data_IF_664243196771
#
_entry.id   IF_664243196771
#
_cell.length_a   1.000
_cell.length_b   1.000
_cell.length_c   1.000
_cell.angle_alpha   90.00
_cell.angle_beta   90.00
_cell.angle_gamma   90.00
#
_symmetry.space_group_name_H-M   'P 1'
#
loop_
_entity.id
_entity.type
_entity.pdbx_description
1 polymer ?
#
# COMPACT_ATOMS: atom_id res chain seq x y z
N UNK A 1 -15.32 -0.87 -15.39
CA UNK A 1 -14.00 -0.23 -15.64
C UNK A 1 -12.42 -1.46 -16.23
N UNK A 2 -11.93 -1.80 -15.17
CA UNK A 2 -11.28 -3.36 -15.47
C UNK A 2 -11.98 -4.25 -16.63
N UNK A 3 -13.06 -4.19 -16.75
CA UNK A 3 -14.20 -5.57 -17.17
C UNK A 3 -14.70 -5.29 -18.10
N UNK A 4 -13.84 -3.88 -19.03
CA UNK A 4 -14.69 -3.62 -20.68
C UNK A 4 -13.68 -4.50 -21.19
N UNK A 5 -14.49 -4.96 -22.43
CA UNK A 5 -14.10 -5.39 -23.55
C UNK A 5 -13.09 -4.76 -24.57
N UNK A 6 -13.59 -3.78 -24.38
CA UNK A 6 -12.73 -2.62 -25.15
C UNK A 6 -10.99 -2.50 -25.70
N UNK A 7 -10.39 -2.50 -26.56
CA UNK A 7 -9.21 -2.62 -26.35
C UNK A 7 -8.65 -1.16 -26.13
N UNK A 8 -7.34 -1.54 -25.59
CA UNK A 8 -6.72 0.04 -24.86
C UNK A 8 -6.15 0.61 -26.32
N UNK A 9 -5.01 1.60 -26.25
CA UNK A 9 -4.62 2.43 -27.12
C UNK A 9 -3.82 1.53 -27.70
N UNK A 10 -2.50 1.37 -26.87
CA UNK A 10 -1.63 0.67 -27.64
C UNK A 10 -2.45 -0.53 -28.17
N UNK A 11 -3.47 -1.65 -27.61
CA UNK A 11 -3.61 -2.33 -28.59
C UNK A 11 -4.37 -2.12 -29.92
N UNK A 12 -4.86 -0.80 -30.18
CA UNK A 12 -5.42 -0.35 -31.29
C UNK A 12 -4.69 -0.24 -32.45
N UNK A 13 -3.37 0.59 -31.65
CA UNK A 13 -1.89 0.84 -32.54
C UNK A 13 -1.48 0.09 -33.40
N UNK A 14 -1.26 -1.70 -32.38
CA UNK A 14 -0.58 -2.94 -32.96
C UNK A 14 -1.81 -3.34 -33.59
N UNK A 15 -2.60 -3.27 -33.50
CA UNK A 15 -3.77 -4.16 -33.98
C UNK A 15 -4.23 -3.40 -36.03
N UNK A 16 -4.21 -2.30 -36.04
CA UNK A 16 -4.85 -1.64 -36.71
C UNK A 16 -3.76 0.05 -37.34
N UNK A 17 -2.53 0.04 -36.55
CA UNK A 17 -2.18 1.42 -37.02
C UNK A 17 -2.28 2.23 -36.36
N UNK A 18 -0.76 3.20 -36.31
CA UNK A 18 -1.00 4.95 -35.39
C UNK A 18 -2.32 5.54 -35.96
N UNK A 19 -2.42 5.75 -37.23
CA UNK A 19 -3.72 6.78 -37.74
C UNK A 19 -4.63 6.41 -36.67
N UNK A 20 -5.36 4.63 -36.84
CA UNK A 20 -6.51 4.46 -36.45
C UNK A 20 -6.46 4.89 -34.62
N UNK A 21 -5.48 4.76 -34.08
CA UNK A 21 -5.40 4.93 -32.65
C UNK A 21 -5.53 6.49 -32.68
N UNK A 22 -4.57 7.20 -33.50
CA UNK A 22 -4.79 8.71 -33.21
C UNK A 22 -6.43 9.37 -33.63
N UNK A 23 -7.07 8.24 -34.65
CA UNK A 23 -8.24 8.82 -35.21
C UNK A 23 -9.37 8.10 -33.58
N UNK A 24 -9.13 7.23 -33.17
CA UNK A 24 -10.04 7.32 -32.23
C UNK A 24 -9.82 7.82 -30.65
N UNK A 25 -8.81 8.14 -30.84
CA UNK A 25 -8.46 8.97 -29.42
C UNK A 25 -9.24 10.87 -29.57
N UNK A 26 -8.67 11.60 -31.01
CA UNK A 26 -9.13 12.36 -31.42
C UNK A 26 -10.70 12.42 -31.61
N UNK A 27 -11.45 11.35 -31.68
CA UNK A 27 -12.91 11.41 -31.89
C UNK A 27 -13.50 11.43 -30.05
N UNK A 28 -12.83 10.96 -29.35
CA UNK A 28 -13.36 11.35 -27.95
C UNK A 28 -13.14 12.46 -27.51
N UNK A 29 -11.86 13.08 -27.77
CA UNK A 29 -11.75 13.85 -27.30
C UNK A 29 -12.43 15.54 -28.14
N UNK A 30 -12.37 15.35 -29.60
CA UNK A 30 -13.69 16.26 -30.35
C UNK A 30 -14.91 15.98 -29.25
N UNK A 31 -15.48 15.24 -29.29
CA UNK A 31 -17.17 15.00 -28.77
C UNK A 31 -16.53 15.92 -27.07
N UNK A 32 -15.53 15.69 -26.38
CA UNK A 32 -15.13 16.28 -25.02
C UNK A 32 -15.16 17.93 -25.25
N UNK A 33 -14.58 18.25 -26.02
CA UNK A 33 -14.54 20.11 -26.44
C UNK A 33 -15.64 20.53 -27.06
N UNK A 34 -16.46 19.58 -27.46
CA UNK A 34 -17.69 20.24 -28.52
C UNK A 34 -18.53 20.79 -27.09
N UNK A 35 -19.12 19.60 -25.83
CA UNK A 35 -19.68 19.81 -24.99
C UNK A 35 -19.68 21.18 -24.07
N UNK A 36 -18.53 21.29 -24.16
CA UNK A 36 -18.16 22.61 -23.48
C UNK A 36 -18.12 23.91 -24.20
N UNK A 37 -18.33 23.91 -25.02
CA UNK A 37 -19.24 25.04 -26.47
C UNK A 37 -18.14 26.40 -25.89
N UNK A 38 -16.46 26.29 -25.56
CA UNK A 38 -16.10 27.39 -25.29
C UNK A 38 -15.38 27.99 -26.56
N UNK A 39 -15.63 29.21 -26.52
CA UNK A 39 -15.31 30.23 -27.61
C UNK A 39 -13.77 30.29 -27.46
N UNK A 40 -12.93 29.66 -26.96
CA UNK A 40 -11.72 29.44 -27.04
C UNK A 40 -10.93 28.03 -26.97
N UNK A 41 -11.37 27.07 -27.53
CA UNK A 41 -11.36 25.45 -27.52
C UNK A 41 -9.46 25.35 -28.63
N UNK A 42 -8.85 24.33 -28.23
CA UNK A 42 -7.86 24.08 -29.07
C UNK A 42 -7.98 24.31 -31.02
N UNK A 43 -7.13 24.87 -31.42
CA UNK A 43 -6.67 24.34 -32.82
C UNK A 43 -6.93 23.16 -33.39
N UNK A 44 -7.03 22.68 -34.55
CA UNK A 44 -6.93 20.92 -34.43
C UNK A 44 -5.80 20.64 -34.42
N UNK A 45 -4.51 21.29 -35.00
CA UNK A 45 -3.03 21.22 -34.55
C UNK A 45 -3.00 21.19 -33.18
N UNK A 46 -3.33 22.24 -32.01
CA UNK A 46 -3.63 21.80 -30.58
C UNK A 46 -4.17 20.30 -30.68
N UNK A 47 -5.18 19.93 -31.02
CA UNK A 47 -5.93 18.78 -31.17
C UNK A 47 -4.85 17.59 -31.18
N UNK A 48 -4.36 17.57 -32.55
CA UNK A 48 -3.41 16.27 -33.37
C UNK A 48 -2.60 16.37 -32.03
N UNK A 49 -1.40 17.53 -31.55
CA UNK A 49 -0.26 17.27 -30.68
C UNK A 49 -0.90 16.23 -29.35
N UNK A 50 -2.00 17.43 -28.82
CA UNK A 50 -2.88 16.09 -27.22
C UNK A 50 -3.16 15.09 -27.53
N UNK A 51 -3.37 14.37 -28.80
CA UNK A 51 -3.66 13.28 -28.91
C UNK A 51 -2.47 12.25 -29.12
N UNK A 52 -1.40 13.19 -29.67
CA UNK A 52 -0.14 12.12 -29.35
C UNK A 52 0.24 12.07 -27.97
N UNK A 53 0.31 12.93 -27.44
CA UNK A 53 0.37 13.29 -25.92
C UNK A 53 0.09 11.86 -25.10
N UNK A 54 -1.40 11.98 -25.05
CA UNK A 54 -2.01 11.17 -24.76
C UNK A 54 -1.73 9.55 -25.41
N UNK A 55 -1.87 9.20 -26.05
CA UNK A 55 -1.12 8.08 -26.94
C UNK A 55 0.56 7.78 -26.11
N UNK A 56 1.03 8.65 -25.74
CA UNK A 56 2.20 8.50 -25.20
C UNK A 56 2.26 7.77 -23.90
N UNK A 57 1.79 9.00 -23.01
CA UNK A 57 2.06 9.41 -21.90
C UNK A 57 0.34 8.00 -21.16
N UNK A 58 -0.40 7.41 -21.87
CA UNK A 58 -1.36 6.72 -21.48
C UNK A 58 -1.67 5.67 -22.20
N UNK A 59 -0.86 4.77 -22.93
CA UNK A 59 -0.74 3.78 -23.92
C UNK A 59 -1.51 2.60 -23.85
N UNK A 60 -1.47 2.21 -21.90
CA UNK A 60 -2.91 1.63 -21.75
C UNK A 60 -4.14 1.37 -20.97
N UNK A 61 -4.34 2.73 -21.29
CA UNK A 61 -5.99 3.08 -21.11
C UNK A 61 -6.78 2.49 -22.39
N UNK A 62 -7.83 2.10 -21.87
CA UNK A 62 -8.83 1.49 -22.82
C UNK A 62 -9.71 2.44 -23.56
N UNK A 63 -10.41 2.49 -24.54
CA UNK A 63 -11.23 3.52 -25.32
C UNK A 63 -12.81 3.87 -24.45
N UNK A 64 -12.90 3.06 -23.75
CA UNK A 64 -13.66 3.25 -22.43
C UNK A 64 -13.64 4.04 -21.37
N UNK A 65 -12.25 3.78 -21.38
CA UNK A 65 -11.58 4.17 -19.92
C UNK A 65 -11.62 6.30 -20.39
N UNK A 66 -10.89 6.51 -21.34
CA UNK A 66 -11.15 7.85 -22.01
C UNK A 66 -12.20 8.33 -22.14
N UNK A 67 -13.35 7.75 -22.78
CA UNK A 67 -14.96 7.97 -22.37
C UNK A 67 -15.36 8.42 -20.95
N UNK A 68 -14.52 7.74 -19.95
CA UNK A 68 -15.04 7.95 -18.79
C UNK A 68 -14.27 8.77 -18.44
N UNK A 69 -13.30 8.70 -18.45
CA UNK A 69 -12.52 10.31 -18.14
C UNK A 69 -12.97 11.67 -18.70
N UNK A 70 -13.46 11.44 -19.70
CA UNK A 70 -14.28 12.79 -20.63
C UNK A 70 -15.36 13.17 -19.71
N UNK A 71 -16.20 12.20 -19.74
CA UNK A 71 -17.78 12.41 -19.09
C UNK A 71 -17.33 12.80 -17.61
N UNK A 72 -15.89 12.52 -16.61
CA UNK A 72 -15.98 12.84 -15.36
C UNK A 72 -15.78 14.23 -15.35
N UNK A 73 -15.11 14.38 -16.59
CA UNK A 73 -14.73 16.03 -17.04
C UNK A 73 -15.53 16.70 -16.78
N UNK A 74 -16.64 16.16 -17.89
CA UNK A 74 -18.42 17.14 -18.69
C UNK A 74 -18.79 17.84 -16.92
N UNK A 75 -18.84 16.27 -16.29
CA UNK A 75 -19.45 16.40 -14.42
C UNK A 75 -18.82 17.17 -14.02
N UNK A 76 -17.59 17.96 -14.39
CA UNK A 76 -16.51 18.72 -13.48
C UNK A 76 -16.13 18.12 -11.80
N UNK A 77 -16.05 16.67 -12.16
CA UNK A 77 -15.30 16.15 -11.53
C UNK A 77 -14.00 16.18 -10.65
N UNK A 78 -13.38 16.70 -12.34
CA UNK A 78 -11.70 17.14 -11.86
C UNK A 78 -11.50 18.31 -11.34
N UNK A 79 -12.29 18.94 -10.89
CA UNK A 79 -12.37 20.36 -10.87
C UNK A 79 -13.09 21.67 -12.16
N UNK A 80 -13.42 23.26 -11.25
CA UNK A 80 -13.60 23.77 -11.80
C UNK A 80 -12.85 24.11 -13.54
N UNK A 81 -13.82 24.86 -14.31
CA UNK A 81 -12.60 24.60 -16.19
C UNK A 81 -13.13 26.25 -16.15
N UNK A 82 -11.71 27.07 -16.03
CA UNK A 82 -12.01 28.10 -16.02
C UNK A 82 -11.92 28.81 -18.09
N UNK A 83 -11.73 29.69 -18.07
CA UNK A 83 -11.91 29.97 -19.77
C UNK A 83 -11.42 29.44 -21.22
N UNK A 84 -10.56 28.29 -20.56
CA UNK A 84 -10.07 27.58 -21.48
C UNK A 84 -10.15 26.02 -21.28
N UNK A 85 -10.14 25.44 -22.28
CA UNK A 85 -9.44 23.77 -22.51
C UNK A 85 -8.32 23.68 -23.56
N UNK A 86 -7.51 23.45 -22.88
CA UNK A 86 -6.39 22.90 -23.58
C UNK A 86 -5.42 21.94 -23.09
N UNK A 87 -3.99 21.42 -23.97
CA UNK A 87 -3.90 20.30 -23.82
C UNK A 87 -3.49 19.60 -22.22
N UNK A 88 -3.01 20.84 -21.72
CA UNK A 88 -2.62 20.39 -20.21
C UNK A 88 -4.03 20.42 -19.35
N UNK A 89 -4.85 20.99 -19.86
CA UNK A 89 -6.44 20.71 -19.08
C UNK A 89 -6.94 19.56 -19.45
N UNK A 90 -6.47 18.65 -20.30
CA UNK A 90 -7.01 17.58 -20.80
C UNK A 90 -5.97 16.26 -20.17
N UNK A 91 -4.72 16.81 -20.22
CA UNK A 91 -3.58 15.74 -19.76
C UNK A 91 -3.87 15.55 -18.20
N UNK A 92 -4.33 16.92 -17.46
CA UNK A 92 -4.84 17.03 -15.87
C UNK A 92 -6.29 16.12 -15.63
N UNK A 93 -7.15 15.76 -16.51
CA UNK A 93 -7.77 15.24 -15.87
C UNK A 93 -7.49 13.27 -16.08
N UNK A 94 -7.00 13.42 -17.33
CA UNK A 94 -6.20 11.70 -17.65
C UNK A 94 -5.60 11.41 -16.30
N UNK A 95 -4.50 12.22 -15.64
CA UNK A 95 -3.49 11.80 -14.60
C UNK A 95 -4.42 11.66 -13.13
N UNK A 96 -5.26 12.52 -13.46
CA UNK A 96 -6.52 12.32 -11.97
C UNK A 96 -7.23 10.97 -12.02
N UNK A 97 -7.73 10.81 -13.55
CA UNK A 97 -8.50 9.53 -13.49
C UNK A 97 -7.50 8.47 -13.42
N UNK A 98 -6.35 8.29 -13.93
CA UNK A 98 -5.60 7.12 -13.70
C UNK A 98 -4.69 7.45 -12.31
N UNK A 99 -5.07 8.35 -11.61
CA UNK A 99 -4.56 8.20 -9.90
C UNK A 99 -5.86 7.20 -9.37
N UNK A 100 -6.97 7.92 -9.72
CA UNK A 100 -8.44 7.17 -8.77
C UNK A 100 -8.03 5.38 -9.47
N UNK A 101 -8.20 4.93 -10.74
CA UNK A 101 -8.15 3.88 -11.43
C UNK A 101 -6.89 2.87 -10.23
N UNK A 102 -5.35 4.00 -10.36
CA UNK A 102 -4.48 2.89 -9.32
C UNK A 102 -5.38 2.42 -7.99
N UNK A 103 -5.77 3.44 -7.86
CA UNK A 103 -6.97 3.10 -5.81
C UNK A 103 -7.56 2.34 -5.89
N UNK A 104 -8.43 2.34 -7.04
CA UNK A 104 -9.55 1.30 -7.04
C UNK A 104 -8.76 -0.29 -7.41
N UNK A 105 -7.99 -0.13 -8.22
CA UNK A 105 -7.10 -1.46 -8.35
C UNK A 105 -6.53 -1.54 -6.88
N UNK A 106 -5.89 -0.98 -6.07
CA UNK A 106 -4.96 -1.15 -4.83
C UNK A 106 -6.41 -1.75 -3.95
N UNK A 107 -7.17 -0.82 -3.92
CA UNK A 107 -8.51 -1.59 -2.79
C UNK A 107 -8.98 -2.58 -2.83
N UNK A 108 -9.05 -3.22 -4.80
CA UNK A 108 -9.51 -4.64 -4.43
C UNK A 108 -8.56 -5.33 -4.25
N UNK A 109 -7.06 -5.24 -4.56
CA UNK A 109 -6.39 -6.05 -4.04
C UNK A 109 -6.15 -6.41 -2.74
N UNK A 110 -6.22 -5.20 -2.60
CA UNK A 110 -6.12 -5.18 -0.51
C UNK A 110 -7.35 -6.17 -0.58
N UNK A 111 -8.66 -6.00 -0.76
CA UNK A 111 -9.75 -6.61 -0.24
C UNK A 111 -10.01 -7.89 -0.59
N UNK A 112 -9.38 -8.65 -1.90
CA UNK A 112 -8.50 -9.55 -1.81
C UNK A 112 -7.99 -10.13 -1.20
N UNK A 113 -6.76 -9.94 -1.34
CA UNK A 113 -5.92 -10.38 -0.12
C UNK A 113 -6.58 -10.58 1.55
N UNK A 114 -7.37 -9.31 1.73
CA UNK A 114 -8.10 -9.57 3.45
C UNK A 114 -9.14 -10.62 3.20
N UNK A 115 -10.05 -10.94 1.89
CA UNK A 115 -10.50 -11.90 1.67
C UNK A 115 -10.05 -13.24 2.35
N UNK A 116 -9.10 -13.96 1.20
CA UNK A 116 -7.97 -14.44 1.54
C UNK A 116 -7.65 -15.03 2.97
N UNK A 117 -7.20 -14.09 3.37
CA UNK A 117 -6.97 -14.38 4.92
C UNK A 117 -7.75 -14.53 5.71
N UNK A 118 -9.18 -14.30 5.51
CA UNK A 118 -9.94 -14.08 6.35
C UNK A 118 -11.01 -15.66 6.59
N UNK A 119 -10.87 -16.00 4.86
CA UNK A 119 -11.21 -17.52 4.17
C UNK A 119 -10.56 -18.57 5.02
N UNK A 120 -8.89 -18.19 4.95
CA UNK A 120 -7.74 -18.79 5.44
C UNK A 120 -8.22 -18.75 7.06
N UNK A 121 -8.61 -17.52 7.87
CA UNK A 121 -9.00 -17.81 9.49
C UNK A 121 -9.93 -18.18 9.68
N UNK A 122 -11.25 -18.89 8.93
CA UNK A 122 -12.19 -19.50 9.10
C UNK A 122 -11.07 -20.85 9.91
N UNK A 123 -11.82 -21.22 11.21
CA UNK A 123 -10.78 -22.26 12.18
C UNK A 123 -10.90 -23.17 11.42
N UNK A 124 -9.83 -23.45 10.91
CA UNK A 124 -9.40 -25.38 10.13
C UNK A 124 -10.16 -25.98 11.16
N UNK A 125 -11.26 -26.67 10.86
CA UNK A 125 -12.21 -27.66 11.41
C UNK A 125 -11.32 -28.71 12.35
N UNK A 126 -10.28 -28.09 13.06
CA UNK A 126 -9.83 -28.68 14.34
C UNK A 126 -9.64 -28.45 15.56
N UNK A 127 -9.69 -29.35 16.51
CA UNK A 127 -9.67 -28.59 17.75
C UNK A 127 -8.60 -27.60 18.24
N UNK A 128 -9.10 -26.63 18.90
CA UNK A 128 -7.99 -25.73 19.68
C UNK A 128 -7.48 -26.58 21.05
N UNK A 129 -6.37 -25.79 20.44
CA UNK A 129 -4.74 -27.03 21.55
C UNK A 129 -5.88 -27.04 23.16
N UNK A 130 -6.38 -26.03 23.06
CA UNK A 130 -7.16 -25.97 24.83
C UNK A 130 -8.17 -27.26 25.22
N UNK A 131 -8.84 -27.39 23.75
CA UNK A 131 -10.29 -28.52 23.60
C UNK A 131 -9.71 -29.84 23.44
N UNK A 132 -8.48 -29.52 22.88
CA UNK A 132 -7.03 -31.14 22.39
C UNK A 132 -6.94 -32.09 24.01
N UNK A 133 -6.59 -30.73 24.80
CA UNK A 133 -5.87 -31.06 26.10
C UNK A 133 -6.71 -31.43 26.75
N UNK A 134 -8.02 -30.60 26.63
CA UNK A 134 -9.08 -31.45 28.01
C UNK A 134 -9.62 -32.67 27.41
N UNK A 135 -9.97 -33.28 26.10
CA UNK A 135 -10.30 -34.43 25.61
C UNK A 135 -9.09 -35.43 26.06
N UNK A 136 -8.01 -34.99 26.20
CA UNK A 136 -7.17 -36.22 26.56
C UNK A 136 -6.80 -36.29 28.02
N UNK A 137 -7.01 -35.53 28.82
CA UNK A 137 -7.54 -35.43 30.56
C UNK A 137 -8.66 -36.42 30.76
N UNK A 138 -9.52 -36.30 30.39
CA UNK A 138 -10.96 -36.91 30.25
C UNK A 138 -10.49 -38.61 29.87
N UNK A 139 -10.18 -38.73 28.92
CA UNK A 139 -9.37 -39.85 27.87
C UNK A 139 -8.37 -40.58 29.22
N UNK A 140 -7.46 -39.62 29.61
CA UNK A 140 -6.27 -40.25 30.49
C UNK A 140 -6.98 -40.22 31.63
N UNK A 141 -8.25 -39.92 32.68
CA UNK A 141 -8.92 -40.26 33.69
C UNK A 141 -9.61 -41.52 33.68
N UNK A 142 -10.16 -42.12 32.35
CA UNK A 142 -10.83 -43.22 31.80
C UNK A 142 -9.50 -44.21 31.83
N UNK A 143 -7.80 -44.04 32.12
CA UNK A 143 -7.52 -45.35 31.97
C UNK A 143 -6.48 -45.19 30.27
N UNK A 144 -7.12 -44.39 29.24
CA UNK A 144 -6.20 -44.70 28.21
C UNK A 144 -4.62 -44.41 28.24
N UNK A 145 -4.24 -45.01 28.43
CA UNK A 145 -2.23 -45.24 28.36
C UNK A 145 -2.14 -43.76 27.05
N UNK A 146 -2.60 -43.88 25.64
CA UNK A 146 -1.88 -43.29 24.99
C UNK A 146 -2.37 -41.73 25.19
N UNK A 147 -3.81 -41.76 25.94
CA UNK A 147 -4.13 -40.03 26.30
C UNK A 147 -2.76 -39.55 27.41
N UNK A 148 -2.69 -40.72 28.06
CA UNK A 148 -1.77 -40.00 29.60
C UNK A 148 -0.59 -39.81 28.83
N UNK A 149 0.13 -40.39 27.84
CA UNK A 149 1.71 -40.32 27.19
C UNK A 149 1.77 -39.24 26.43
N UNK A 150 0.55 -39.25 25.53
CA UNK A 150 0.22 -37.58 24.53
C UNK A 150 -0.05 -36.51 25.78
N UNK A 151 -0.41 -36.46 26.80
CA UNK A 151 -0.17 -35.42 27.84
C UNK A 151 0.76 -35.07 28.28
N UNK A 152 1.53 -36.08 28.73
CA UNK A 152 2.90 -35.64 29.55
C UNK A 152 3.86 -35.17 28.47
N UNK A 153 3.92 -35.73 27.33
CA UNK A 153 4.66 -34.98 26.04
C UNK A 153 3.98 -33.61 25.71
N UNK A 154 2.49 -33.08 25.91
CA UNK A 154 1.96 -31.88 25.93
C UNK A 154 2.31 -30.74 27.03
N UNK A 155 2.20 -31.38 28.06
CA UNK A 155 3.14 -31.24 29.36
C UNK A 155 4.69 -30.33 29.34
N UNK A 156 5.45 -31.48 28.70
CA UNK A 156 6.83 -31.01 28.41
C UNK A 156 7.05 -29.91 27.50
N UNK A 157 6.49 -29.94 26.24
CA UNK A 157 6.84 -29.14 25.62
C UNK A 157 5.94 -27.34 25.60
N UNK A 158 5.15 -27.43 26.92
CA UNK A 158 4.09 -25.97 26.96
C UNK A 158 5.67 -25.68 28.51
N UNK A 159 6.07 -26.25 29.26
CA UNK A 159 6.90 -26.05 29.90
C UNK A 159 8.21 -25.57 29.13
N UNK A 160 8.57 -26.49 28.10
CA UNK A 160 10.11 -25.86 27.31
C UNK A 160 10.08 -24.50 26.00
N UNK A 161 8.81 -24.30 26.11
CA UNK A 161 8.30 -23.18 25.82
C UNK A 161 8.45 -21.67 26.62
N UNK A 162 7.47 -22.17 27.64
CA UNK A 162 7.44 -21.29 28.80
C UNK A 162 8.87 -20.56 29.16
N UNK A 163 9.73 -22.06 29.77
CA UNK A 163 10.85 -21.78 30.00
C UNK A 163 12.04 -20.64 29.07
N UNK A 164 11.64 -20.83 27.77
CA UNK A 164 12.41 -19.88 26.75
C UNK A 164 11.85 -18.80 26.33
N UNK A 165 10.03 -18.46 26.85
CA UNK A 165 9.91 -17.34 27.27
C UNK A 165 10.30 -16.21 27.74
N UNK A 166 10.39 -16.94 29.15
CA UNK A 166 11.38 -16.11 30.67
C UNK A 166 12.60 -16.31 29.95
N UNK A 167 13.31 -16.85 29.49
CA UNK A 167 14.70 -16.81 29.54
C UNK A 167 15.20 -15.34 28.44
N UNK A 168 14.23 -15.20 27.45
CA UNK A 168 14.32 -14.11 26.48
C UNK A 168 13.53 -12.87 27.11
N UNK A 169 12.93 -12.97 28.34
CA UNK A 169 12.32 -11.69 28.76
C UNK A 169 13.62 -11.32 29.92
N UNK A 170 14.34 -12.53 30.57
CA UNK A 170 14.93 -11.93 31.20
C UNK A 170 16.69 -11.22 30.45
N UNK A 171 16.77 -11.76 29.23
CA UNK A 171 17.79 -11.13 28.49
C UNK A 171 17.87 -9.63 27.90
N UNK A 172 15.86 -9.67 27.54
CA UNK A 172 15.39 -8.11 27.64
C UNK A 172 16.05 -7.54 28.52
N UNK A 173 15.01 -7.93 30.13
CA UNK A 173 15.11 -7.10 30.98
C UNK A 173 17.12 -6.91 31.60
N UNK A 174 17.75 -7.46 31.63
CA UNK A 174 19.03 -7.07 31.91
C UNK A 174 19.84 -6.82 31.21
N UNK A 175 19.39 -6.74 29.51
CA UNK A 175 19.75 -5.40 28.40
C UNK A 175 19.67 -4.09 28.47
N UNK A 176 17.90 -3.94 29.49
CA UNK A 176 17.66 -2.37 29.84
C UNK A 176 18.26 -2.38 30.76
N UNK A 177 18.42 -3.13 31.58
CA UNK A 177 19.32 -2.55 33.22
C UNK A 177 20.58 -1.94 32.85
N UNK A 178 21.47 -2.58 31.72
CA UNK A 178 22.86 -2.50 31.38
C UNK A 178 23.03 -1.23 30.94
N UNK A 179 21.99 -0.71 29.63
CA UNK A 179 21.46 0.81 29.05
C UNK A 179 21.36 1.67 29.98
N UNK A 180 20.28 1.24 31.32
CA UNK A 180 20.15 2.38 31.91
C UNK A 180 21.68 3.11 32.97
N UNK A 181 22.35 1.72 33.04
CA UNK A 181 23.68 1.88 33.90
C UNK A 181 24.48 2.73 33.39
N UNK A 182 24.79 2.70 31.77
CA UNK A 182 25.68 3.13 30.77
C UNK A 182 25.47 4.43 30.50
N UNK A 183 23.99 5.07 30.59
CA UNK A 183 23.58 6.15 30.69
C UNK A 183 24.10 6.91 31.86
N UNK A 184 23.49 6.51 32.96
CA UNK A 184 23.89 7.32 33.83
C UNK A 184 25.74 7.18 33.76
N UNK A 185 26.38 6.39 33.95
CA UNK A 185 27.76 6.59 33.87
C UNK A 185 28.27 7.68 32.68
N UNK A 186 27.88 7.77 31.71
CA UNK A 186 27.89 8.98 30.76
C UNK A 186 27.75 10.29 30.93
N UNK A 187 27.05 10.13 31.78
CA UNK A 187 25.56 11.64 32.49
C UNK A 187 27.03 12.06 33.74
N UNK A 188 27.40 11.16 34.18
CA UNK A 188 27.73 11.75 35.39
C UNK A 188 29.46 11.75 35.27
N UNK A 189 29.86 11.33 33.81
CA UNK A 189 31.61 11.53 33.53
C UNK A 189 31.21 12.85 32.60
N UNK A 190 30.76 13.24 32.09
CA UNK A 190 30.28 15.09 31.31
C UNK A 190 29.84 15.72 32.76
N UNK A 191 29.32 14.96 33.62
CA UNK A 191 29.79 16.57 34.87
C UNK A 191 30.58 16.45 35.21
N UNK A 192 31.02 15.25 35.28
CA UNK A 192 32.76 15.51 36.29
C UNK A 192 33.55 16.52 35.18
N UNK A 193 33.27 15.82 33.77
CA UNK A 193 34.52 16.86 32.81
C UNK A 193 33.79 18.40 33.01
N UNK A 194 32.85 18.73 32.98
CA UNK A 194 32.28 20.16 32.91
C UNK A 194 32.84 20.95 34.19
N UNK A 195 32.94 19.88 34.99
CA UNK A 195 33.81 20.59 36.67
C UNK A 195 35.04 20.94 36.39
N UNK A 196 36.18 19.93 35.42
CA UNK A 196 37.22 19.92 35.58
C UNK A 196 37.62 21.14 34.33
N UNK A 197 36.49 21.04 33.23
CA UNK A 197 36.95 21.90 32.16
C UNK A 197 36.99 23.59 32.94
N UNK A 198 36.29 23.75 33.90
CA UNK A 198 36.13 25.19 34.17
C UNK A 198 37.26 25.40 35.56
N UNK A 199 38.30 24.63 36.16
CA UNK A 199 39.06 24.91 36.83
C UNK A 199 40.66 25.20 35.77
N UNK A 200 40.79 24.66 34.86
CA UNK A 200 41.90 24.82 33.95
C UNK A 200 41.61 26.03 33.12
N UNK A 201 41.30 26.72 32.51
CA UNK A 201 40.88 28.17 32.03
C UNK A 201 41.76 29.33 32.72
N UNK A 202 41.68 29.24 34.09
CA UNK A 202 42.65 30.06 34.76
C UNK A 202 44.20 30.44 34.94
N UNK A 203 44.69 29.35 34.24
CA UNK A 203 46.32 29.20 34.54
C UNK A 203 47.21 29.77 33.44
N UNK A 204 46.58 29.94 32.28
CA UNK A 204 47.58 30.55 30.89
C UNK A 204 46.39 31.87 30.69
N UNK A 205 47.23 33.15 31.27
CA UNK A 205 47.31 34.42 31.41
C UNK A 205 47.57 34.98 32.21
N UNK A 206 49.34 34.79 32.31
CA UNK A 206 50.15 35.64 32.93
C UNK A 206 51.49 35.32 32.04
#
# INVERSE_FOLDING_TARGET
>A
MFDSHEPSIVTIKMRYGELNARAAVAYLLADALEFFNAGETMSDTQVAMTVDLIIEEYPHLKTDDLKLCFKNAMKLKYGQIYNRIDGQVVLSWLKKYNSERCSIADNQSYKEHRLLIESDSKPTSGMFYEEYRAELQERARNGDKDAVTALELSDRISNMIQERRVERQKKDLNAFYKKLESENETDNQMEQESHTRHHGADKEEV
#
